data_IF_324216194488
#
_entry.id   IF_324216194488
#
_cell.length_a   1.000
_cell.length_b   1.000
_cell.length_c   1.000
_cell.angle_alpha   90.00
_cell.angle_beta   90.00
_cell.angle_gamma   90.00
#
_symmetry.space_group_name_H-M   'P 1'
#
loop_
_entity.id
_entity.type
_entity.pdbx_description
1 polymer ?
#
# COMPACT_ATOMS: atom_id res chain seq x y z
N UNK A 1 -18.44 -12.82 -13.19
CA UNK A 1 -17.92 -12.36 -12.13
C UNK A 1 -16.50 -12.49 -11.49
N UNK A 2 -15.61 -11.60 -11.05
CA UNK A 2 -14.44 -11.86 -10.81
C UNK A 2 -14.58 -11.84 -9.38
N UNK A 3 -13.79 -12.71 -9.03
CA UNK A 3 -13.65 -13.34 -7.30
C UNK A 3 -12.69 -12.43 -6.81
N UNK A 4 -13.22 -11.59 -5.86
CA UNK A 4 -12.38 -10.49 -4.91
C UNK A 4 -11.04 -11.66 -4.51
N UNK A 5 -10.03 -11.01 -4.67
CA UNK A 5 -8.70 -11.28 -4.32
C UNK A 5 -8.31 -11.14 -2.75
N UNK A 6 -8.36 -12.14 -2.05
CA UNK A 6 -8.47 -12.09 -0.43
C UNK A 6 -7.61 -11.43 -0.51
N UNK A 7 -8.06 -9.99 1.01
CA UNK A 7 -6.98 -9.44 1.58
C UNK A 7 -5.78 -10.18 1.86
N UNK A 8 -4.45 -9.07 1.89
CA UNK A 8 -3.16 -9.28 1.81
C UNK A 8 -2.97 -9.79 2.96
N UNK A 9 -2.90 -10.73 3.49
CA UNK A 9 -2.58 -11.59 4.95
C UNK A 9 -0.95 -10.79 5.46
N UNK A 10 -1.42 -10.29 6.24
CA UNK A 10 0.07 -9.42 7.06
C UNK A 10 1.04 -10.95 7.40
N UNK A 11 2.13 -10.90 7.04
CA UNK A 11 2.94 -11.86 6.96
C UNK A 11 2.94 -12.31 8.40
N UNK A 12 2.81 -13.67 8.69
CA UNK A 12 2.86 -13.93 10.07
C UNK A 12 4.37 -13.52 11.03
N UNK A 13 3.96 -13.26 12.25
CA UNK A 13 5.18 -12.78 13.01
C UNK A 13 6.23 -13.50 12.70
N UNK A 14 7.28 -13.12 12.40
CA UNK A 14 8.60 -14.42 12.67
C UNK A 14 9.48 -13.89 14.22
N UNK A 15 8.63 -14.59 14.93
CA UNK A 15 9.18 -14.98 16.31
C UNK A 15 10.65 -15.49 16.61
N UNK A 16 11.10 -15.67 15.44
CA UNK A 16 12.50 -17.19 15.56
C UNK A 16 13.33 -15.89 15.25
N UNK A 17 13.02 -14.28 14.70
CA UNK A 17 14.13 -13.39 14.63
C UNK A 17 14.33 -12.74 15.85
N UNK A 18 13.09 -12.93 17.19
CA UNK A 18 13.41 -12.42 18.56
C UNK A 18 14.77 -13.29 18.45
N UNK A 19 15.62 -12.39 19.54
CA UNK A 19 16.90 -12.82 20.89
C UNK A 19 15.65 -13.46 21.91
N UNK A 20 16.00 -14.53 22.28
CA UNK A 20 15.37 -15.71 23.44
C UNK A 20 15.42 -14.51 24.31
N UNK A 21 15.64 -13.66 25.14
CA UNK A 21 15.34 -12.94 25.97
C UNK A 21 14.26 -11.56 25.74
N UNK A 22 14.40 -11.53 24.17
CA UNK A 22 13.19 -10.54 23.84
C UNK A 22 12.34 -11.19 23.57
N UNK A 23 12.04 -12.20 23.22
CA UNK A 23 10.54 -13.60 23.23
C UNK A 23 10.10 -13.60 24.54
N UNK A 24 10.67 -13.84 25.80
CA UNK A 24 10.77 -13.99 26.85
C UNK A 24 9.75 -12.52 27.68
N UNK A 25 10.92 -11.33 27.19
CA UNK A 25 10.27 -9.70 27.78
C UNK A 25 8.55 -9.31 27.19
N UNK A 26 8.73 -10.17 25.54
CA UNK A 26 7.59 -9.88 25.13
C UNK A 26 6.04 -10.89 25.88
N UNK A 27 7.02 -11.81 25.96
CA UNK A 27 5.57 -12.49 26.37
C UNK A 27 5.11 -11.98 27.74
N UNK A 28 6.36 -11.69 28.82
CA UNK A 28 5.99 -11.42 30.13
C UNK A 28 5.26 -9.75 29.49
N UNK A 29 5.78 -9.14 28.76
CA UNK A 29 5.06 -7.85 28.66
C UNK A 29 3.72 -8.05 28.07
N UNK A 30 3.06 -9.07 26.98
CA UNK A 30 1.56 -9.19 26.76
C UNK A 30 1.02 -9.97 27.88
N UNK A 31 1.93 -10.34 29.16
CA UNK A 31 1.00 -11.02 30.34
C UNK A 31 0.84 -9.84 31.08
N UNK A 32 0.89 -8.93 31.35
CA UNK A 32 0.83 -8.01 31.95
C UNK A 32 -1.06 -7.41 32.29
N UNK A 33 -1.56 -7.25 30.83
CA UNK A 33 -2.76 -7.12 31.21
C UNK A 33 -3.61 -8.83 30.87
N UNK A 34 -3.10 -9.73 31.12
CA UNK A 34 -3.91 -10.99 31.14
C UNK A 34 -4.54 -11.80 32.33
N UNK A 35 -4.10 -10.93 33.63
CA UNK A 35 -3.99 -10.89 34.59
C UNK A 35 -4.25 -9.82 35.63
N UNK A 36 -4.37 -9.66 37.37
CA UNK A 36 -4.21 -8.24 38.00
C UNK A 36 -2.75 -9.10 38.97
N UNK A 37 -2.08 -8.56 38.50
CA UNK A 37 -0.73 -9.10 38.85
C UNK A 37 -0.46 -8.43 39.89
N UNK A 38 -0.43 -8.56 41.49
CA UNK A 38 0.60 -7.89 42.08
C UNK A 38 1.90 -7.72 41.73
N UNK A 39 2.61 -8.51 41.06
CA UNK A 39 4.09 -8.79 41.04
C UNK A 39 3.97 -9.57 39.67
N UNK A 40 5.49 -9.20 38.51
CA UNK A 40 5.49 -10.19 37.87
C UNK A 40 6.91 -10.12 37.52
N UNK A 41 7.59 -10.76 37.40
CA UNK A 41 9.08 -10.83 37.90
C UNK A 41 9.61 -11.68 36.69
N UNK A 42 10.97 -11.19 36.32
CA UNK A 42 11.53 -12.50 35.49
C UNK A 42 13.02 -13.02 35.82
N UNK A 43 12.63 -14.23 36.45
CA UNK A 43 13.50 -15.50 36.76
C UNK A 43 14.96 -15.49 35.82
N UNK A 44 14.48 -15.73 34.87
CA UNK A 44 15.05 -16.40 33.75
C UNK A 44 16.74 -14.83 33.64
N UNK A 45 16.74 -13.54 33.84
CA UNK A 45 18.07 -12.51 33.68
C UNK A 45 18.88 -12.97 34.53
N UNK A 46 19.03 -13.79 35.48
CA UNK A 46 19.79 -13.80 36.47
C UNK A 46 21.31 -15.23 35.89
N UNK A 47 20.74 -16.16 34.82
CA UNK A 47 21.55 -17.66 34.90
C UNK A 47 21.56 -18.44 35.66
N UNK A 48 20.71 -18.56 36.86
CA UNK A 48 20.37 -20.00 36.85
C UNK A 48 19.44 -20.08 36.64
N UNK A 49 19.53 -21.55 35.92
CA UNK A 49 18.72 -22.33 35.51
C UNK A 49 17.61 -23.18 35.63
N UNK A 50 16.98 -22.39 37.02
CA UNK A 50 16.01 -23.43 37.83
C UNK A 50 14.49 -23.68 36.93
N UNK A 51 14.62 -23.93 35.58
CA UNK A 51 13.57 -24.17 34.37
C UNK A 51 12.72 -22.79 33.93
N UNK A 52 12.52 -21.86 35.03
CA UNK A 52 11.42 -20.82 34.49
C UNK A 52 12.11 -19.62 33.98
N UNK A 53 11.05 -19.00 32.94
CA UNK A 53 11.33 -17.74 32.91
C UNK A 53 10.92 -16.32 33.33
N UNK A 54 9.60 -16.49 33.89
CA UNK A 54 8.72 -15.69 35.14
C UNK A 54 8.38 -16.10 35.88
N UNK A 55 7.88 -15.63 37.14
CA UNK A 55 6.70 -15.84 37.79
C UNK A 55 6.01 -14.81 38.09
N UNK A 56 4.95 -15.08 38.24
CA UNK A 56 3.38 -14.53 38.74
C UNK A 56 2.95 -14.25 39.94
N UNK A 57 2.77 -13.33 40.90
CA UNK A 57 1.43 -13.56 41.95
C UNK A 57 0.60 -12.25 41.65
N UNK A 58 -1.04 -13.14 41.17
CA UNK A 58 -1.87 -12.82 41.25
C UNK A 58 -2.68 -12.45 42.27
N UNK A 59 -3.15 -11.17 42.43
CA UNK A 59 -4.37 -10.64 43.64
C UNK A 59 -5.81 -11.19 43.31
N UNK A 60 -6.39 -11.80 44.39
CA UNK A 60 -7.68 -12.71 44.45
C UNK A 60 -8.28 -11.50 44.26
N UNK A 61 -8.83 -10.51 45.07
CA UNK A 61 -9.93 -9.73 45.37
C UNK A 61 -9.36 -8.27 45.21
N UNK A 62 -9.54 -7.09 44.56
CA UNK A 62 -8.78 -5.85 44.35
C UNK A 62 -9.66 -4.48 45.36
N UNK A 63 -10.79 -5.43 45.49
CA UNK A 63 -12.14 -4.06 46.37
C UNK A 63 -12.30 -5.33 48.01
N UNK A 64 -11.72 -5.59 48.81
CA UNK A 64 -12.09 -5.52 50.18
C UNK A 64 -11.86 -4.12 50.63
N UNK A 65 -12.58 -3.27 50.44
CA UNK A 65 -12.91 -2.39 51.36
C UNK A 65 -13.36 -2.51 52.78
N UNK A 66 -12.25 -2.17 53.89
CA UNK A 66 -12.85 -1.89 55.11
C UNK A 66 -12.46 -3.33 56.54
N UNK A 67 -11.78 -3.03 57.49
CA UNK A 67 -11.88 -3.71 58.85
C UNK A 67 -10.80 -4.44 59.02
N UNK A 68 -10.37 -4.22 60.11
CA UNK A 68 -9.81 -5.37 60.92
C UNK A 68 -9.98 -6.96 60.57
N UNK A 69 -8.86 -7.45 60.31
CA UNK A 69 -8.82 -8.48 60.87
C UNK A 69 -7.62 -9.40 59.97
N UNK A 70 -6.26 -9.90 60.50
CA UNK A 70 -5.09 -10.25 59.88
C UNK A 70 -5.45 -11.71 59.22
N UNK A 71 -5.95 -11.86 58.07
CA UNK A 71 -6.19 -13.04 57.61
C UNK A 71 -4.88 -13.15 56.73
N UNK A 72 -3.96 -13.69 56.10
CA UNK A 72 -3.06 -13.83 55.57
C UNK A 72 -3.56 -14.15 53.91
N UNK A 73 -3.71 -12.81 53.25
CA UNK A 73 -3.50 -12.95 51.92
C UNK A 73 -2.59 -13.35 51.11
N UNK A 74 -3.28 -14.91 50.79
CA UNK A 74 -1.91 -15.24 49.80
C UNK A 74 -2.30 -15.13 48.37
N UNK A 75 -1.26 -14.68 47.83
CA UNK A 75 -1.16 -14.68 46.33
C UNK A 75 -1.25 -15.79 45.59
N UNK A 76 -2.14 -15.87 44.45
CA UNK A 76 -2.27 -17.29 43.72
C UNK A 76 -1.03 -16.85 42.79
N UNK A 77 0.14 -18.03 43.15
CA UNK A 77 1.78 -18.28 42.39
C UNK A 77 1.15 -18.88 41.10
N UNK A 78 1.67 -17.82 40.02
CA UNK A 78 1.92 -18.81 38.42
C UNK A 78 3.34 -18.98 38.32
N UNK A 79 3.07 -19.85 37.24
CA UNK A 79 4.54 -20.44 36.64
C UNK A 79 4.46 -19.50 35.47
N UNK A 80 5.64 -18.90 34.29
CA UNK A 80 6.08 -18.92 33.44
C UNK A 80 7.14 -19.04 32.63
N UNK A 81 6.52 -19.94 31.69
CA UNK A 81 7.72 -20.65 30.73
C UNK A 81 7.28 -19.93 29.36
N UNK A 82 8.78 -19.76 28.78
CA UNK A 82 9.09 -19.07 27.49
C UNK A 82 9.86 -19.90 26.38
N UNK A 83 9.50 -20.57 25.55
CA UNK A 83 10.57 -21.37 24.53
C UNK A 83 10.03 -21.12 23.16
N UNK A 84 11.20 -20.28 23.03
CA UNK A 84 11.38 -19.16 21.34
C UNK A 84 12.13 -20.71 20.47
N UNK A 85 11.40 -21.70 20.48
CA UNK A 85 11.63 -22.73 19.37
C UNK A 85 10.32 -22.75 18.13
N UNK A 86 10.72 -23.45 17.20
CA UNK A 86 10.05 -23.64 16.12
C UNK A 86 8.95 -24.67 16.00
N UNK A 87 9.09 -25.90 16.69
CA UNK A 87 8.43 -26.47 16.78
C UNK A 87 8.65 -27.35 18.00
N UNK A 88 7.25 -27.75 19.29
CA UNK A 88 7.31 -28.60 20.48
C UNK A 88 6.19 -29.69 19.94
N UNK A 89 6.60 -30.77 20.19
CA UNK A 89 5.84 -31.90 19.95
C UNK A 89 5.53 -32.61 21.21
N UNK A 90 4.63 -33.13 21.76
CA UNK A 90 4.37 -33.45 23.30
C UNK A 90 4.90 -34.42 24.23
N UNK A 91 5.93 -35.28 23.26
CA UNK A 91 7.25 -35.69 24.32
C UNK A 91 7.82 -34.77 24.87
N UNK A 92 8.24 -33.32 23.84
CA UNK A 92 9.02 -32.32 24.23
C UNK A 92 8.61 -31.41 25.32
N UNK A 93 7.20 -31.05 25.37
CA UNK A 93 6.27 -30.68 26.30
C UNK A 93 6.26 -31.21 27.27
N UNK A 94 6.13 -32.40 27.33
CA UNK A 94 5.83 -33.01 28.40
C UNK A 94 7.46 -33.32 29.33
N UNK A 95 8.74 -32.98 28.98
CA UNK A 95 9.92 -33.26 29.17
C UNK A 95 9.95 -31.47 30.20
N UNK A 96 9.63 -30.60 29.45
CA UNK A 96 9.94 -29.54 30.15
C UNK A 96 8.40 -28.92 31.12
N UNK A 97 7.76 -29.97 31.14
CA UNK A 97 6.87 -29.80 32.36
C UNK A 97 7.82 -30.67 33.36
N UNK A 98 8.06 -31.82 33.49
CA UNK A 98 8.98 -32.70 34.46
C UNK A 98 9.95 -31.92 35.01
N UNK A 99 10.81 -30.89 34.15
CA UNK A 99 11.75 -30.05 34.77
C UNK A 99 11.44 -29.39 36.08
N UNK A 100 10.24 -28.92 36.33
CA UNK A 100 9.62 -28.41 37.22
C UNK A 100 10.09 -28.93 38.52
N UNK A 101 10.53 -28.18 40.01
CA UNK A 101 10.34 -29.33 40.71
C UNK A 101 9.40 -29.64 41.59
N UNK A 102 9.22 -30.43 42.27
CA UNK A 102 8.05 -31.37 43.26
C UNK A 102 7.43 -30.28 44.09
N UNK A 103 8.58 -29.68 44.67
CA UNK A 103 8.65 -28.34 46.11
C UNK A 103 7.49 -27.26 45.29
N UNK A 104 8.08 -26.70 43.77
CA UNK A 104 7.53 -25.36 43.75
C UNK A 104 5.98 -26.01 43.24
N UNK A 105 6.02 -26.96 42.51
CA UNK A 105 4.13 -27.54 42.07
C UNK A 105 3.57 -27.78 43.07
N UNK A 106 3.24 -27.69 44.31
CA UNK A 106 2.79 -27.96 45.24
C UNK A 106 2.32 -26.27 45.82
N UNK A 107 2.97 -25.30 45.46
CA UNK A 107 2.89 -24.39 45.76
C UNK A 107 2.04 -22.98 44.54
N UNK A 108 2.30 -23.78 43.26
CA UNK A 108 1.79 -23.40 42.06
C UNK A 108 0.19 -23.48 41.93
N UNK A 109 -0.38 -22.01 41.94
CA UNK A 109 -1.88 -21.76 41.52
C UNK A 109 -2.11 -21.82 40.22
N UNK A 110 -0.95 -21.72 39.47
CA UNK A 110 -0.88 -21.97 37.66
C UNK A 110 -0.12 -21.71 36.89
N UNK A 111 -0.42 -22.47 35.67
CA UNK A 111 1.09 -22.35 34.50
C UNK A 111 0.70 -22.03 33.11
N UNK A 112 1.35 -21.05 32.75
CA UNK A 112 1.24 -20.16 31.71
C UNK A 112 2.53 -20.79 30.75
N UNK A 113 2.28 -21.87 29.76
CA UNK A 113 3.71 -22.01 28.66
C UNK A 113 3.63 -21.24 27.28
N UNK A 114 4.17 -20.91 26.97
CA UNK A 114 4.56 -19.57 25.62
C UNK A 114 5.41 -20.17 24.65
N UNK A 115 4.89 -20.23 23.48
CA UNK A 115 5.94 -20.81 22.57
C UNK A 115 5.67 -19.85 21.28
N UNK A 116 6.93 -20.00 20.45
CA UNK A 116 7.14 -19.31 19.21
C UNK A 116 6.36 -20.84 17.81
N UNK A 117 5.66 -21.68 18.36
CA UNK A 117 5.28 -23.00 18.21
C UNK A 117 3.88 -22.47 17.92
N UNK A 118 3.37 -23.69 17.08
CA UNK A 118 1.78 -24.06 16.99
C UNK A 118 1.53 -25.27 17.87
N UNK A 119 0.43 -25.38 18.65
CA UNK A 119 0.49 -26.82 19.38
C UNK A 119 -0.56 -27.57 19.04
N UNK A 120 0.01 -28.74 18.69
CA UNK A 120 -1.57 -29.78 18.27
C UNK A 120 -2.38 -29.72 19.43
N UNK A 121 -3.24 -30.33 19.11
CA UNK A 121 -4.62 -31.33 20.06
C UNK A 121 -4.17 -32.13 20.52
N UNK A 122 -3.40 -33.01 20.53
CA UNK A 122 -2.60 -34.11 21.58
C UNK A 122 -1.49 -33.22 22.35
N UNK A 123 -0.99 -32.24 22.22
CA UNK A 123 -0.04 -31.48 22.87
C UNK A 123 -1.05 -30.80 24.25
N UNK A 124 -1.69 -30.01 23.35
CA UNK A 124 -2.80 -29.66 24.57
C UNK A 124 -3.57 -29.95 25.61
N UNK A 125 -3.88 -31.46 25.17
CA UNK A 125 -4.24 -32.21 26.08
C UNK A 125 -3.03 -33.28 27.19
N UNK A 126 -2.50 -33.45 26.45
CA UNK A 126 -1.26 -33.92 27.53
C UNK A 126 -0.81 -32.27 28.24
N UNK A 127 -0.85 -31.42 28.12
CA UNK A 127 -0.42 -30.45 28.88
C UNK A 127 -2.15 -30.63 30.32
N UNK A 128 -2.92 -30.19 29.73
CA UNK A 128 -3.83 -30.45 30.49
C UNK A 128 -3.64 -31.49 31.74
N UNK A 129 -3.98 -32.71 31.16
CA UNK A 129 -3.33 -34.38 31.66
C UNK A 129 -2.59 -33.78 33.04
N UNK A 130 -0.87 -33.60 32.64
CA UNK A 130 -0.15 -32.97 33.29
C UNK A 130 -0.58 -32.14 34.28
N UNK A 131 -0.97 -31.05 34.22
CA UNK A 131 -1.39 -29.91 35.35
C UNK A 131 -2.40 -30.74 36.37
N UNK A 132 -3.78 -31.28 36.03
CA UNK A 132 -4.42 -32.26 36.84
C UNK A 132 -4.07 -33.11 37.69
N UNK A 133 -3.08 -33.94 36.82
CA UNK A 133 -2.55 -34.89 38.15
C UNK A 133 -1.37 -34.37 39.21
N UNK A 134 -1.03 -33.02 38.96
CA UNK A 134 0.16 -32.75 39.76
C UNK A 134 -0.24 -31.06 40.50
N UNK A 135 -2.07 -31.04 40.41
CA UNK A 135 -2.69 -30.64 41.61
C UNK A 135 -2.69 -28.83 40.62
N UNK A 136 -2.06 -28.77 39.56
CA UNK A 136 -2.36 -27.34 39.01
C UNK A 136 -3.87 -26.90 38.38
N UNK A 137 -4.67 -25.79 39.28
CA UNK A 137 -6.27 -25.18 38.93
C UNK A 137 -6.03 -24.73 37.69
N UNK A 138 -5.03 -23.73 37.39
CA UNK A 138 -5.60 -23.37 36.36
C UNK A 138 -4.19 -23.90 34.91
N UNK A 139 -4.29 -23.62 33.76
CA UNK A 139 -3.69 -24.38 32.78
C UNK A 139 -3.76 -23.36 31.89
N UNK A 140 -2.91 -22.70 30.55
CA UNK A 140 -2.76 -21.96 29.87
C UNK A 140 -1.30 -22.26 28.56
N UNK A 141 -1.80 -22.83 27.80
CA UNK A 141 -0.84 -23.00 26.70
C UNK A 141 -0.61 -21.80 25.60
N UNK A 142 0.23 -21.17 25.47
CA UNK A 142 0.00 -19.91 23.91
C UNK A 142 0.82 -20.56 23.32
N UNK A 143 0.23 -20.81 22.09
CA UNK A 143 1.40 -20.89 20.84
C UNK A 143 1.45 -19.56 20.11
N UNK A 144 2.03 -19.93 18.51
CA UNK A 144 2.48 -18.66 17.78
C UNK A 144 0.90 -18.20 17.31
N UNK A 145 -0.25 -18.97 17.14
CA UNK A 145 -1.42 -18.01 16.64
C UNK A 145 -1.73 -17.40 18.35
N UNK A 146 -1.80 -17.67 19.33
CA UNK A 146 -2.09 -17.17 20.63
C UNK A 146 -1.41 -16.16 20.90
N UNK A 147 -0.50 -15.84 20.60
CA UNK A 147 0.86 -14.99 20.58
C UNK A 147 0.65 -13.49 19.24
N UNK A 148 0.45 -14.32 18.35
CA UNK A 148 0.29 -13.21 17.21
C UNK A 148 -0.93 -12.15 17.06
N UNK A 149 -2.54 -13.09 17.67
CA UNK A 149 -3.97 -12.48 18.28
C UNK A 149 -3.83 -11.80 19.05
N UNK A 150 -2.81 -11.82 20.57
CA UNK A 150 -2.87 -11.07 21.13
C UNK A 150 -1.91 -9.69 20.88
N UNK A 151 -1.26 -10.07 20.13
CA UNK A 151 -0.22 -8.96 19.59
C UNK A 151 -0.66 -7.44 18.77
N UNK A 152 -1.92 -8.16 17.75
CA UNK A 152 -2.48 -7.65 17.04
C UNK A 152 -3.82 -6.82 17.28
N UNK A 153 -4.31 -7.02 18.82
CA UNK A 153 -5.09 -6.67 19.58
C UNK A 153 -4.49 -4.35 19.70
N UNK A 154 -5.42 -3.64 19.61
CA UNK A 154 -5.10 -2.57 19.55
C UNK A 154 -4.36 -1.93 20.69
N UNK A 155 -4.56 -2.58 21.91
CA UNK A 155 -3.74 -2.02 22.86
C UNK A 155 -2.40 -2.33 22.99
N UNK A 156 -1.75 -3.78 22.46
CA UNK A 156 -0.46 -3.85 21.93
C UNK A 156 0.58 -3.40 20.78
N UNK A 157 -0.26 -2.44 20.29
CA UNK A 157 0.18 -1.64 18.96
C UNK A 157 1.97 -1.20 19.24
N UNK A 158 2.16 -0.96 20.80
CA UNK A 158 3.40 -0.45 21.11
C UNK A 158 4.43 -1.42 21.25
N UNK A 159 3.87 -2.95 21.59
CA UNK A 159 4.81 -4.04 21.64
C UNK A 159 5.27 -4.39 19.91
N UNK A 160 3.74 -4.81 18.91
CA UNK A 160 3.89 -5.00 18.12
C UNK A 160 5.03 -3.80 17.09
N UNK A 161 4.95 -2.76 17.77
CA UNK A 161 6.18 -1.31 16.91
C UNK A 161 7.58 -1.69 17.76
N UNK A 162 7.39 -2.55 18.96
CA UNK A 162 8.71 -2.19 19.72
C UNK A 162 9.73 -3.35 19.13
N UNK A 163 9.18 -4.58 19.18
CA UNK A 163 9.66 -5.47 18.65
C UNK A 163 9.63 -6.26 16.79
N UNK A 164 8.82 -5.78 16.44
CA UNK A 164 8.43 -5.80 14.78
C UNK A 164 8.76 -4.57 14.02
N UNK A 165 9.22 -3.79 14.76
CA UNK A 165 8.77 -2.62 13.64
C UNK A 165 7.20 -2.28 13.05
N UNK A 166 6.21 -3.15 13.38
CA UNK A 166 4.98 -2.91 12.53
C UNK A 166 3.88 -1.64 13.69
N UNK A 167 3.62 -0.84 13.15
CA UNK A 167 2.37 -0.65 13.64
C UNK A 167 1.14 -0.01 12.61
N UNK A 168 0.15 -0.72 13.59
CA UNK A 168 -1.44 -0.50 12.72
C UNK A 168 -1.95 0.83 12.94
N UNK A 169 -1.78 2.03 13.50
CA UNK A 169 -1.92 2.95 13.78
C UNK A 169 -0.89 3.87 12.76
N UNK A 170 0.18 3.71 12.24
CA UNK A 170 0.93 4.24 11.26
C UNK A 170 0.50 3.70 10.28
N UNK A 171 0.39 3.04 9.73
CA UNK A 171 -0.60 2.53 8.56
C UNK A 171 -1.65 3.46 8.31
N UNK A 172 -3.12 3.58 9.49
CA UNK A 172 -3.99 4.01 9.25
C UNK A 172 -3.71 5.31 9.35
N UNK A 173 -2.85 6.09 9.92
CA UNK A 173 -2.28 7.71 9.49
C UNK A 173 -1.63 7.89 7.64
N UNK A 174 -1.10 6.83 7.62
CA UNK A 174 -0.29 7.26 6.35
C UNK A 174 -1.81 7.05 4.86
N UNK A 175 -3.10 5.84 5.69
CA UNK A 175 -3.64 5.88 4.94
C UNK A 175 -4.74 6.57 4.63
N UNK A 176 -4.89 7.74 5.70
CA UNK A 176 -5.67 9.02 6.02
C UNK A 176 -4.96 9.86 5.31
N UNK A 177 -3.41 10.47 5.18
CA UNK A 177 -2.96 11.45 4.64
C UNK A 177 -3.07 11.07 3.49
N UNK A 178 -2.86 10.00 2.67
CA UNK A 178 -2.67 9.76 1.28
C UNK A 178 -4.16 10.18 0.57
N UNK A 179 -5.37 9.71 1.17
CA UNK A 179 -6.67 10.41 1.23
C UNK A 179 -7.13 11.54 0.94
N UNK A 180 -6.58 12.12 1.83
CA UNK A 180 -6.34 13.54 2.01
C UNK A 180 -5.79 14.32 1.07
N UNK A 181 -4.52 13.88 0.69
CA UNK A 181 -3.61 14.32 -0.31
C UNK A 181 -4.31 14.63 -1.91
N UNK A 182 -5.28 13.46 -2.06
CA UNK A 182 -5.41 13.00 -3.42
C UNK A 182 -6.71 14.06 -3.31
N UNK A 183 -7.61 14.34 -2.32
CA UNK A 183 -8.86 15.05 -2.48
C UNK A 183 -8.78 16.34 -2.29
N UNK A 184 -7.34 16.83 -2.01
CA UNK A 184 -6.97 17.91 -1.83
C UNK A 184 -6.30 18.28 -3.25
N UNK A 185 -5.76 17.55 -4.21
CA UNK A 185 -5.13 17.96 -5.75
C UNK A 185 -6.50 17.91 -6.31
N UNK A 186 -7.46 16.68 -6.36
CA UNK A 186 -8.57 16.98 -7.27
C UNK A 186 -9.69 18.27 -7.06
N UNK A 187 -9.39 18.85 -5.75
CA UNK A 187 -10.12 19.69 -5.46
C UNK A 187 -9.16 21.12 -6.13
N UNK A 188 -8.14 21.20 -6.21
CA UNK A 188 -7.57 22.10 -7.25
C UNK A 188 -7.01 21.73 -8.38
N UNK A 189 -7.23 20.57 -8.46
CA UNK A 189 -7.03 20.53 -10.43
C UNK A 189 -8.37 20.85 -10.99
N UNK A 190 -9.63 20.84 -10.24
CA UNK A 190 -11.32 21.01 -10.45
C UNK A 190 -11.01 22.88 -10.87
N UNK A 191 -10.58 23.22 -9.54
CA UNK A 191 -10.57 24.88 -9.76
C UNK A 191 -9.71 25.18 -10.95
N UNK A 192 -8.56 24.49 -11.48
CA UNK A 192 -7.75 25.03 -12.30
C UNK A 192 -8.83 24.77 -13.53
N UNK A 193 -9.20 23.65 -13.89
CA UNK A 193 -9.85 23.81 -15.44
C UNK A 193 -10.89 24.40 -15.61
N UNK A 194 -11.91 24.75 -14.20
CA UNK A 194 -12.70 26.01 -14.28
C UNK A 194 -12.12 27.34 -15.11
N UNK A 195 -10.84 27.93 -14.78
CA UNK A 195 -9.83 28.82 -14.82
C UNK A 195 -9.51 28.72 -16.46
N UNK A 196 -9.20 27.45 -16.67
CA UNK A 196 -8.36 27.48 -18.20
C UNK A 196 -8.96 26.25 -18.74
N UNK A 197 -8.56 26.04 -20.17
CA UNK A 197 -8.90 24.77 -20.74
C UNK A 197 -7.79 24.47 -21.28
N UNK A 198 -6.20 25.12 -21.21
CA UNK A 198 -5.19 24.01 -21.25
C UNK A 198 -4.53 24.37 -19.51
N UNK A 199 -3.66 23.50 -19.65
CA UNK A 199 -2.81 23.11 -18.41
C UNK A 199 -1.50 23.05 -18.49
N UNK A 200 -0.49 23.29 -17.64
CA UNK A 200 1.08 23.10 -17.71
C UNK A 200 1.42 21.70 -16.94
N UNK A 201 1.96 20.82 -17.75
CA UNK A 201 2.16 19.65 -16.98
C UNK A 201 4.19 19.40 -16.81
N UNK A 202 4.28 19.39 -15.55
CA UNK A 202 5.86 20.24 -15.35
C UNK A 202 6.31 18.84 -14.08
N UNK A 203 7.75 17.95 -14.60
CA UNK A 203 8.17 17.43 -13.36
C UNK A 203 8.90 18.74 -12.58
N UNK A 204 8.44 17.72 -11.35
CA UNK A 204 8.58 18.82 -9.69
C UNK A 204 9.70 19.27 -9.62
N UNK A 205 10.72 18.36 -10.19
CA UNK A 205 12.23 18.16 -10.40
C UNK A 205 12.83 19.03 -11.36
N UNK A 206 12.45 19.41 -12.35
CA UNK A 206 13.15 20.19 -13.37
C UNK A 206 13.42 21.65 -12.97
N UNK A 207 14.41 22.22 -13.39
CA UNK A 207 15.20 23.29 -12.89
C UNK A 207 14.96 23.91 -14.24
N UNK A 208 14.82 23.55 -15.65
CA UNK A 208 15.14 23.94 -16.89
C UNK A 208 14.83 24.92 -17.06
N UNK A 209 13.40 24.50 -16.53
CA UNK A 209 12.05 25.67 -17.34
C UNK A 209 12.31 26.81 -16.99
N UNK A 210 11.73 28.13 -17.97
CA UNK A 210 10.71 28.21 -19.20
C UNK A 210 11.89 27.53 -20.15
N UNK A 211 13.53 27.55 -19.80
CA UNK A 211 14.80 28.13 -21.16
C UNK A 211 14.82 26.70 -21.91
N UNK A 212 14.48 26.67 -23.11
CA UNK A 212 14.58 25.36 -24.22
C UNK A 212 15.81 25.07 -24.00
N UNK A 213 17.10 25.89 -24.19
CA UNK A 213 18.59 26.33 -23.99
C UNK A 213 19.23 25.22 -25.59
N UNK A 214 18.00 25.25 -26.53
CA UNK A 214 18.51 24.43 -27.66
C UNK A 214 18.22 22.73 -27.73
N UNK A 215 17.55 22.42 -26.47
CA UNK A 215 16.83 20.94 -26.24
C UNK A 215 15.60 20.60 -27.38
N UNK A 216 15.27 19.70 -27.95
CA UNK A 216 14.01 18.82 -27.99
C UNK A 216 13.42 18.65 -27.23
N UNK A 217 13.36 17.86 -26.37
CA UNK A 217 13.29 17.23 -25.33
C UNK A 217 13.05 17.87 -23.87
N UNK A 218 11.39 18.32 -23.54
CA UNK A 218 11.35 19.18 -22.07
C UNK A 218 10.84 18.28 -21.04
N UNK A 219 10.70 18.35 -19.81
CA UNK A 219 10.22 18.02 -18.59
C UNK A 219 8.82 18.82 -18.80
N UNK A 220 8.13 19.48 -19.50
CA UNK A 220 7.29 20.33 -19.81
C UNK A 220 6.34 20.17 -20.40
N UNK A 221 4.81 19.85 -20.51
CA UNK A 221 4.09 19.91 -21.56
C UNK A 221 2.48 20.41 -21.67
N UNK A 222 2.31 21.28 -22.41
CA UNK A 222 1.39 21.58 -22.41
C UNK A 222 -0.05 20.90 -23.01
N UNK A 223 -0.53 20.61 -22.15
CA UNK A 223 -2.13 19.85 -22.62
C UNK A 223 -3.27 20.67 -22.48
N UNK A 224 -4.02 20.39 -23.70
CA UNK A 224 -5.48 20.84 -23.59
C UNK A 224 -6.86 19.73 -23.11
N UNK A 225 -7.91 20.36 -22.93
CA UNK A 225 -8.94 19.21 -22.05
C UNK A 225 -9.12 18.20 -20.84
N UNK A 226 -8.29 19.25 -20.19
CA UNK A 226 -8.17 17.89 -18.83
C UNK A 226 -9.13 18.15 -18.53
N UNK A 227 -9.23 16.54 -18.12
CA UNK A 227 -10.68 15.44 -17.56
C UNK A 227 -10.00 14.86 -16.41
N UNK A 228 -11.28 14.92 -15.04
CA UNK A 228 -11.08 14.11 -14.13
C UNK A 228 -11.56 13.04 -13.87
N UNK A 229 -11.03 11.89 -13.85
CA UNK A 229 -11.65 10.40 -14.13
C UNK A 229 -11.18 9.90 -12.28
N UNK A 230 -11.90 8.17 -12.20
CA UNK A 230 -11.67 7.58 -11.09
C UNK A 230 -10.30 7.17 -11.46
N UNK A 231 -9.75 7.33 -12.97
CA UNK A 231 -8.37 6.43 -12.85
C UNK A 231 -7.19 7.80 -12.81
N UNK A 232 -7.45 8.61 -13.19
CA UNK A 232 -6.30 10.02 -12.84
C UNK A 232 -7.03 11.16 -13.37
N UNK A 233 -5.80 12.02 -13.84
CA UNK A 233 -6.05 12.79 -14.47
C UNK A 233 -5.87 12.30 -16.35
N UNK A 234 -6.99 12.74 -16.84
CA UNK A 234 -6.86 12.67 -18.22
C UNK A 234 -6.52 13.51 -19.19
N UNK A 235 -5.34 13.53 -20.25
CA UNK A 235 -5.23 15.07 -21.21
C UNK A 235 -5.10 13.95 -22.30
N UNK A 236 -5.43 15.17 -23.29
CA UNK A 236 -5.75 14.54 -24.70
C UNK A 236 -3.96 14.49 -25.28
N UNK A 237 -3.38 13.70 -25.53
CA UNK A 237 -1.90 13.39 -25.78
C UNK A 237 -1.59 13.81 -27.40
N UNK A 238 -2.47 12.73 -28.12
CA UNK A 238 -2.67 12.96 -29.61
C UNK A 238 -4.02 13.00 -30.14
N UNK A 239 -3.94 13.43 -31.20
CA UNK A 239 -5.05 13.36 -31.87
C UNK A 239 -4.62 12.83 -33.46
N UNK A 240 -5.18 12.20 -34.71
CA UNK A 240 -5.38 11.97 -35.51
C UNK A 240 -6.87 11.58 -36.90
N UNK A 241 -6.24 12.24 -38.02
CA UNK A 241 -7.61 11.70 -39.13
C UNK A 241 -7.58 10.47 -39.29
N UNK A 242 -9.09 10.17 -39.29
CA UNK A 242 -9.35 8.55 -39.20
C UNK A 242 -9.96 8.52 -40.68
N UNK A 243 -9.69 7.47 -41.24
CA UNK A 243 -11.18 6.71 -41.98
C UNK A 243 -11.45 5.64 -41.44
N UNK A 244 -13.00 5.85 -41.42
CA UNK A 244 -13.86 4.49 -41.01
C UNK A 244 -15.27 4.24 -41.85
N UNK A 245 -14.91 2.74 -42.23
CA UNK A 245 -15.80 2.39 -42.94
C UNK A 245 -16.32 1.07 -42.62
N UNK A 246 -17.44 0.12 -41.82
CA UNK A 246 -18.12 -0.49 -40.93
C UNK A 246 -16.85 -1.30 -40.69
N UNK A 247 -16.84 -2.35 -41.18
CA UNK A 247 -15.20 -3.43 -40.00
C UNK A 247 -14.08 -2.56 -40.69
N UNK A 248 -13.47 -1.72 -41.13
CA UNK A 248 -12.05 -1.41 -41.52
C UNK A 248 -12.08 0.26 -40.85
N UNK A 249 -10.77 0.70 -40.91
CA UNK A 249 -10.23 1.94 -40.17
C UNK A 249 -8.66 1.59 -41.07
N UNK A 250 -8.37 3.09 -40.79
CA UNK A 250 -7.10 4.01 -41.10
C UNK A 250 -6.86 4.90 -40.33
N UNK A 251 -5.46 5.57 -39.93
CA UNK A 251 -5.18 6.76 -39.41
C UNK A 251 -4.19 7.45 -40.24
N UNK A 252 -4.06 8.79 -40.18
CA UNK A 252 -2.82 9.38 -40.34
C UNK A 252 -1.85 9.28 -39.36
N UNK A 253 -1.29 8.69 -38.48
CA UNK A 253 -0.72 8.69 -37.12
C UNK A 253 0.58 9.00 -37.22
N UNK A 254 1.22 9.71 -38.47
CA UNK A 254 2.80 10.02 -38.40
C UNK A 254 2.17 11.79 -38.06
N UNK A 255 1.18 11.96 -38.26
CA UNK A 255 1.11 13.60 -38.27
C UNK A 255 -0.20 14.05 -36.51
N UNK A 256 0.19 14.49 -35.82
CA UNK A 256 -0.44 15.00 -34.46
C UNK A 256 -1.30 16.43 -34.63
N UNK A 257 -2.61 16.17 -34.89
CA UNK A 257 -3.36 17.36 -34.72
C UNK A 257 -3.84 17.85 -34.05
N UNK A 258 -3.46 17.05 -32.48
CA UNK A 258 -4.21 17.68 -31.15
C UNK A 258 -2.83 18.47 -30.88
N UNK A 259 -2.41 19.81 -31.59
CA UNK A 259 -1.46 20.92 -31.23
C UNK A 259 -1.88 22.15 -30.29
N UNK A 260 -1.54 22.54 -29.51
CA UNK A 260 -1.97 23.72 -28.68
C UNK A 260 -1.16 24.93 -29.42
N UNK A 261 -2.31 25.53 -29.67
CA UNK A 261 -1.91 27.15 -30.54
C UNK A 261 -0.01 27.27 -30.03
N UNK A 262 0.12 28.29 -31.07
CA UNK A 262 1.72 28.75 -30.07
C UNK A 262 1.49 29.91 -29.34
N UNK A 263 -0.01 30.25 -29.00
CA UNK A 263 0.13 31.03 -27.88
C UNK A 263 -0.25 30.51 -26.49
N UNK A 264 -0.59 29.43 -27.23
CA UNK A 264 -0.53 28.50 -25.76
C UNK A 264 0.11 27.63 -25.45
N UNK A 265 1.44 27.17 -26.16
CA UNK A 265 2.10 26.18 -26.13
C UNK A 265 3.38 27.24 -26.83
N UNK A 266 3.87 27.72 -25.71
CA UNK A 266 5.09 28.94 -26.79
C UNK A 266 6.34 27.98 -26.74
N UNK A 267 6.45 26.35 -26.48
CA UNK A 267 8.10 25.96 -26.67
C UNK A 267 7.84 24.93 -27.59
N UNK A 268 6.60 23.98 -28.00
CA UNK A 268 6.09 23.05 -28.81
C UNK A 268 5.73 23.66 -30.12
N UNK A 269 4.68 25.04 -29.66
CA UNK A 269 4.15 25.56 -31.10
C UNK A 269 4.77 26.40 -31.92
N UNK A 270 4.45 25.64 -33.07
CA UNK A 270 4.75 26.01 -34.36
C UNK A 270 6.49 26.29 -35.08
N UNK A 271 7.00 25.10 -35.16
CA UNK A 271 7.90 25.06 -36.43
C UNK A 271 7.76 24.34 -37.19
N UNK A 272 7.62 24.53 -38.19
CA UNK A 272 7.89 23.16 -39.53
C UNK A 272 7.32 22.26 -40.32
N UNK A 273 6.03 22.12 -39.45
CA UNK A 273 5.21 20.79 -40.33
C UNK A 273 3.47 21.59 -40.92
N UNK A 274 3.21 22.65 -40.79
CA UNK A 274 2.23 22.94 -41.24
C UNK A 274 1.93 22.69 -42.91
N UNK A 275 2.56 22.31 -43.62
CA UNK A 275 2.12 21.23 -45.08
C UNK A 275 2.27 20.70 -44.88
N UNK A 276 2.45 19.63 -44.27
CA UNK A 276 2.03 18.06 -44.00
C UNK A 276 0.70 17.68 -43.13
N UNK A 277 0.37 18.81 -42.25
CA UNK A 277 -1.36 19.08 -41.80
C UNK A 277 -2.31 19.48 -42.92
N UNK A 278 -1.68 20.40 -43.60
CA UNK A 278 -2.42 20.58 -44.70
C UNK A 278 -2.97 19.77 -45.82
N UNK A 279 -2.20 18.92 -45.93
CA UNK A 279 -1.65 17.72 -47.02
C UNK A 279 -2.69 16.90 -46.79
N UNK A 280 -2.88 16.22 -44.80
CA UNK A 280 -3.62 15.49 -44.58
C UNK A 280 -5.07 15.91 -44.91
N UNK A 281 -5.33 16.99 -44.00
CA UNK A 281 -6.24 17.64 -43.81
C UNK A 281 -7.16 17.64 -45.37
N UNK A 282 -6.30 18.13 -46.45
CA UNK A 282 -7.21 18.26 -47.87
C UNK A 282 -7.22 16.46 -48.35
N UNK A 283 -6.58 15.47 -47.74
CA UNK A 283 -6.91 14.67 -47.99
C UNK A 283 -8.54 13.53 -47.28
N UNK A 284 -8.48 14.13 -46.38
CA UNK A 284 -9.50 14.05 -44.79
C UNK A 284 -10.60 14.60 -45.37
N UNK A 285 -10.79 15.82 -45.32
CA UNK A 285 -11.56 16.83 -46.42
C UNK A 285 -12.18 16.48 -47.17
N UNK A 286 -12.01 15.74 -48.40
CA UNK A 286 -12.04 15.06 -49.59
C UNK A 286 -13.03 13.88 -49.21
N UNK A 287 -13.16 13.12 -47.95
CA UNK A 287 -13.51 11.76 -47.57
C UNK A 287 -15.47 12.25 -47.39
N UNK A 288 -16.29 11.45 -47.57
CA UNK A 288 -18.00 11.41 -47.15
C UNK A 288 -17.62 11.34 -45.74
N UNK A 289 -18.76 12.65 -45.38
CA UNK A 289 -18.55 12.77 -44.27
C UNK A 289 -18.94 11.38 -42.95
N UNK A 290 -19.73 10.68 -43.55
CA UNK A 290 -20.19 9.09 -42.70
C UNK A 290 -18.52 8.51 -42.50
N UNK A 291 -17.43 8.67 -43.51
CA UNK A 291 -16.78 7.70 -43.53
C UNK A 291 -15.20 8.71 -42.44
N UNK A 292 -15.80 9.85 -42.27
CA UNK A 292 -14.52 10.77 -41.59
C UNK A 292 -14.60 10.37 -39.37
N UNK A 293 -12.90 10.21 -39.59
CA UNK A 293 -13.87 9.76 -37.83
C UNK A 293 -11.94 10.69 -37.52
N UNK A 294 -11.87 10.19 -36.18
CA UNK A 294 -10.63 10.73 -35.70
C UNK A 294 -10.21 9.29 -34.95
N UNK A 295 -8.81 9.05 -34.65
CA UNK A 295 -8.10 8.58 -33.50
C UNK A 295 -7.46 9.42 -32.61
N UNK A 296 -7.99 9.32 -31.14
CA UNK A 296 -7.45 10.01 -30.04
C UNK A 296 -6.35 9.61 -28.97
N UNK A 297 -5.61 9.74 -28.72
CA UNK A 297 -4.41 8.96 -27.18
C UNK A 297 -4.68 9.73 -26.84
N UNK A 298 -5.66 9.53 -25.19
CA UNK A 298 -5.56 9.96 -23.65
C UNK A 298 -4.53 9.33 -23.32
N UNK A 299 -3.77 10.00 -22.16
CA UNK A 299 -2.59 10.04 -21.33
C UNK A 299 -2.83 10.27 -20.61
N UNK A 300 -2.89 9.06 -19.23
CA UNK A 300 -3.19 9.32 -17.63
C UNK A 300 -2.23 9.43 -16.77
N UNK A 301 -2.59 10.58 -15.70
CA UNK A 301 -1.31 10.56 -14.46
C UNK A 301 -2.37 10.36 -13.76
N UNK A 302 -1.86 9.43 -12.73
CA UNK A 302 -2.61 9.39 -11.42
C UNK A 302 -2.35 10.27 -10.56
N UNK A 303 -3.59 10.64 -9.61
CA UNK A 303 -3.57 11.61 -8.34
C UNK A 303 -2.53 11.32 -7.58
N UNK A 304 -1.84 10.01 -7.39
CA UNK A 304 -0.52 9.73 -6.93
C UNK A 304 0.53 10.26 -7.03
N UNK A 305 1.18 10.74 -8.07
CA UNK A 305 2.16 11.11 -9.06
C UNK A 305 1.75 12.58 -9.08
N UNK A 306 1.27 13.61 -9.09
CA UNK A 306 0.72 14.72 -8.70
C UNK A 306 1.28 15.19 -7.20
N UNK A 307 2.12 16.14 -7.43
CA UNK A 307 2.73 16.25 -6.26
C UNK A 307 1.84 17.97 -5.89
N UNK A 308 1.80 18.88 -6.68
CA UNK A 308 1.17 20.12 -6.25
C UNK A 308 0.75 20.27 -7.83
N UNK A 309 -0.48 21.12 -7.40
CA UNK A 309 -0.96 22.03 -8.70
C UNK A 309 -1.24 23.33 -7.94
N UNK A 310 -0.73 24.32 -8.83
CA UNK A 310 -0.60 25.90 -8.74
C UNK A 310 -1.76 26.10 -9.88
N UNK A 311 -3.15 26.65 -9.74
CA UNK A 311 -4.31 27.21 -9.98
C UNK A 311 -3.98 28.84 -10.59
N UNK A 312 -2.53 29.48 -10.42
CA UNK A 312 -2.25 30.64 -10.78
C UNK A 312 -1.62 30.55 -11.99
N UNK A 313 -0.40 30.38 -12.09
CA UNK A 313 0.41 30.45 -13.04
C UNK A 313 1.82 30.97 -12.72
N UNK A 314 2.75 31.61 -13.65
CA UNK A 314 3.70 32.50 -13.68
C UNK A 314 3.63 33.46 -14.47
N UNK A 315 4.86 34.35 -14.00
CA UNK A 315 5.48 35.42 -15.11
C UNK A 315 5.63 34.94 -16.80
N UNK A 316 5.89 33.95 -17.19
CA UNK A 316 5.59 33.53 -18.09
C UNK A 316 4.69 32.61 -19.11
N UNK A 317 3.78 32.28 -17.92
CA UNK A 317 1.87 31.91 -18.64
C UNK A 317 1.25 31.47 -17.24
N UNK A 318 0.37 32.56 -17.75
CA UNK A 318 -1.03 32.13 -16.60
C UNK A 318 -1.71 30.85 -16.84
N UNK A 319 -1.03 29.59 -17.36
CA UNK A 319 -1.55 28.46 -17.07
C UNK A 319 -1.36 27.57 -15.91
N UNK A 320 -2.37 27.39 -15.34
CA UNK A 320 -2.28 26.50 -14.16
C UNK A 320 -1.53 25.39 -14.56
N UNK A 321 -0.65 25.60 -13.21
CA UNK A 321 1.08 24.51 -13.10
C UNK A 321 0.49 23.43 -12.53
N UNK A 322 0.81 22.02 -13.04
CA UNK A 322 0.59 20.66 -12.23
C UNK A 322 1.77 19.74 -11.84
N UNK A 323 2.78 20.33 -11.04
CA UNK A 323 3.80 19.37 -10.75
C UNK A 323 3.56 17.68 -10.54
N UNK A 324 4.22 17.44 -10.98
CA UNK A 324 4.52 15.54 -11.24
C UNK A 324 5.50 15.19 -10.91
N UNK A 325 5.12 13.69 -10.20
CA UNK A 325 6.67 13.33 -10.17
C UNK A 325 7.17 12.25 -11.61
N UNK A 326 7.66 12.36 -12.03
CA UNK A 326 8.73 12.11 -13.38
C UNK A 326 9.52 11.22 -13.33
N UNK A 327 9.80 10.00 -13.52
CA UNK A 327 10.98 8.97 -13.65
C UNK A 327 12.05 9.81 -14.54
N UNK A 328 13.33 9.70 -14.47
CA UNK A 328 14.57 10.74 -15.09
C UNK A 328 14.62 9.49 -16.41
N UNK A 329 13.77 8.45 -16.37
CA UNK A 329 13.88 7.59 -17.73
C UNK A 329 12.70 7.81 -18.67
N UNK A 330 11.53 8.47 -17.65
CA UNK A 330 10.39 8.71 -19.06
C UNK A 330 10.05 9.88 -19.80
N UNK A 331 9.78 9.52 -21.40
CA UNK A 331 10.18 10.61 -22.03
C UNK A 331 8.51 11.48 -22.22
N UNK A 332 7.60 11.02 -21.26
CA UNK A 332 6.13 11.25 -21.18
C UNK A 332 5.50 11.37 -19.53
N UNK A 333 4.32 12.57 -19.52
CA UNK A 333 4.09 12.20 -18.01
C UNK A 333 2.86 10.91 -17.61
N UNK A 334 2.87 10.07 -18.35
CA UNK A 334 1.56 9.43 -18.56
C UNK A 334 1.75 8.15 -17.83
N UNK A 335 0.94 7.65 -16.75
CA UNK A 335 1.02 6.59 -16.30
C UNK A 335 0.92 5.27 -17.21
N UNK A 336 -0.08 5.72 -17.99
CA UNK A 336 -1.20 4.75 -18.69
C UNK A 336 -2.06 5.38 -19.76
N UNK A 337 -2.25 4.82 -21.14
CA UNK A 337 -2.81 5.61 -22.35
C UNK A 337 -3.98 4.89 -22.47
N UNK A 338 -4.97 5.42 -23.04
CA UNK A 338 -6.12 4.94 -23.96
C UNK A 338 -6.49 5.63 -25.25
N UNK A 339 -6.71 4.47 -26.56
CA UNK A 339 -7.03 4.99 -27.44
C UNK A 339 -8.46 4.62 -27.90
N UNK A 340 -8.63 5.96 -28.50
CA UNK A 340 -10.07 5.71 -28.67
C UNK A 340 -10.77 6.37 -30.41
N UNK A 341 -11.71 5.56 -30.96
CA UNK A 341 -11.76 6.16 -32.03
C UNK A 341 -13.47 7.35 -31.81
N UNK A 342 -13.53 8.58 -32.75
CA UNK A 342 -15.11 9.10 -33.23
C UNK A 342 -15.07 9.54 -34.84
N UNK A 343 -16.72 8.74 -34.92
CA UNK A 343 -17.56 8.30 -34.08
C UNK A 343 -17.01 6.98 -33.48
N UNK A 344 -18.09 6.68 -32.48
CA UNK A 344 -17.35 5.69 -31.57
C UNK A 344 -17.04 4.29 -32.28
N UNK A 345 -15.79 3.29 -32.25
CA UNK A 345 -15.79 2.38 -32.97
C UNK A 345 -14.97 1.17 -32.89
N UNK A 346 -14.90 0.45 -32.67
CA UNK A 346 -13.79 -0.75 -32.21
C UNK A 346 -12.57 -0.91 -33.17
N UNK A 347 -11.74 -0.24 -33.16
CA UNK A 347 -10.41 -0.45 -33.69
C UNK A 347 -10.00 -1.72 -33.45
N UNK A 348 -10.21 -2.95 -33.92
CA UNK A 348 -9.70 -3.75 -34.28
C UNK A 348 -8.51 -3.50 -34.83
N UNK A 349 -7.40 -4.10 -34.52
CA UNK A 349 -5.81 -4.45 -34.85
C UNK A 349 -5.43 -5.01 -36.23
N UNK A 350 -6.83 -6.00 -36.22
CA UNK A 350 -6.35 -7.13 -37.75
C UNK A 350 -7.49 -5.97 -38.80
N UNK A 351 -8.03 -5.15 -38.53
CA UNK A 351 -9.28 -4.55 -39.60
C UNK A 351 -9.00 -3.60 -40.22
N UNK A 352 -7.12 -3.00 -39.99
CA UNK A 352 -6.60 -1.85 -40.33
C UNK A 352 -6.32 -1.79 -41.85
N UNK A 353 -6.93 -1.37 -42.88
CA UNK A 353 -6.64 -0.83 -43.81
C UNK A 353 -5.68 -0.17 -45.00
N UNK A 354 -5.33 0.42 -45.38
CA UNK A 354 -4.37 1.07 -46.25
C UNK A 354 -5.01 2.79 -47.31
N UNK A 355 -5.81 3.22 -46.24
CA UNK A 355 -6.81 4.44 -47.20
C UNK A 355 -5.36 5.46 -46.57
N UNK A 356 -4.84 6.19 -46.09
CA UNK A 356 -3.69 7.35 -46.02
C UNK A 356 -2.37 6.59 -46.91
N UNK A 357 -1.84 7.82 -47.10
CA UNK A 357 -0.51 7.30 -47.76
C UNK A 357 0.11 7.50 -46.97
N UNK A 358 1.44 5.38 -47.52
CA UNK A 358 1.85 5.14 -46.39
C UNK A 358 3.24 6.40 -45.69
N UNK A 359 3.27 7.71 -46.12
CA UNK A 359 4.53 8.88 -45.13
C UNK A 359 3.72 9.22 -44.19
N UNK A 360 2.12 8.76 -44.04
CA UNK A 360 1.37 9.52 -43.02
C UNK A 360 1.12 8.88 -41.90
N UNK A 361 1.22 7.30 -42.35
CA UNK A 361 1.05 5.91 -41.33
C UNK A 361 2.12 5.64 -40.81
N UNK A 362 2.42 5.20 -39.63
CA UNK A 362 3.22 4.50 -38.64
C UNK A 362 2.47 3.05 -38.56
N UNK A 363 3.28 2.34 -37.76
CA UNK A 363 2.88 0.92 -37.18
C UNK A 363 2.76 1.98 -35.96
N UNK A 364 1.24 0.73 -35.55
CA UNK A 364 0.82 1.17 -34.55
C UNK A 364 1.89 0.38 -33.26
N UNK A 365 3.14 0.75 -33.14
CA UNK A 365 3.97 0.11 -31.81
C UNK A 365 3.00 -0.35 -30.66
N UNK A 366 2.26 -0.81 -29.66
CA UNK A 366 2.10 -1.28 -28.38
C UNK A 366 2.82 -0.20 -27.47
N UNK A 367 4.28 0.43 -27.87
CA UNK A 367 5.02 0.94 -26.96
C UNK A 367 4.91 2.00 -27.61
N UNK A 368 4.36 3.04 -26.50
CA UNK A 368 4.29 4.74 -27.07
C UNK A 368 3.45 5.15 -25.73
#
# INVERSE_FOLDING_TARGET
MSKAGYTRTINPLQFSALEPKRFEDLVRQLLYDFRNWRQLEATGRSGSDDGFDARGWEVQFPNAALEDEEETEQDRIWLIQCKRERQIGPAKLAKYLGEIPEEERRHLHGVIFCAAADFSKVCRDRFRSWCSENGISECYLWGKAELEDALFQPKNDHLLFAYFGLSLQIRRRSDQARLRARTTIKRKLKRAFEKSFNVLIRAADDTDYPYTMGKEEFRWWVFSEPRLTHRGLELNWRRHYAFLEDDRWDCANAVNIDRSSPISDPWRGSHDRSQELDAVSGIWGALPDERKGYVSVTGIISFDDILEVDEVGDDITDLPHIFIRLDSNNVHPFTDCVVDATPDNDLLPDARCEYFPRQYTKPVTSDG
#
